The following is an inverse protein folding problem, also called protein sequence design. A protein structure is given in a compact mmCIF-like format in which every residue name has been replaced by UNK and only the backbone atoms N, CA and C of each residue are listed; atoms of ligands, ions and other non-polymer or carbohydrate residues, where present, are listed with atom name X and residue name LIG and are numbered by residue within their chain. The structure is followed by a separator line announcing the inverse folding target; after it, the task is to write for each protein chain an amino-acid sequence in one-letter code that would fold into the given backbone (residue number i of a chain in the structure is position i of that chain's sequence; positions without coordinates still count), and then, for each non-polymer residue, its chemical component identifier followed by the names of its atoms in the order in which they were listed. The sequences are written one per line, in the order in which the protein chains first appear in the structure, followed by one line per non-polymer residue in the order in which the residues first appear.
data_IF_102084421109
#
_entry.id   IF_102084421109
#
_cell.length_a   1.000
_cell.length_b   1.000
_cell.length_c   1.000
_cell.angle_alpha   90.00
_cell.angle_beta   90.00
_cell.angle_gamma   90.00
#
_symmetry.space_group_name_H-M   'P 1'
#
loop_
_entity.id
_entity.type
_entity.pdbx_description
1 polymer ?
#
# COMPACT_ATOMS: atom_id res chain seq x y z
N UNK A 1 -9.17 9.91 14.36
CA UNK A 1 -8.42 8.97 14.00
C UNK A 1 -6.78 10.12 13.53
N UNK A 2 -5.79 9.44 14.81
CA UNK A 2 -4.72 10.78 14.43
C UNK A 2 -3.72 10.61 13.87
N UNK A 3 -3.54 9.93 13.38
CA UNK A 3 -2.22 9.50 12.31
C UNK A 3 -2.25 9.66 11.15
N UNK A 4 -3.60 9.65 10.20
CA UNK A 4 -3.46 10.56 8.87
C UNK A 4 -5.28 10.87 8.95
N UNK A 5 -5.41 12.10 9.70
CA UNK A 5 -7.11 12.33 9.52
C UNK A 5 -7.70 12.63 7.96
N UNK A 6 -8.42 12.21 7.78
CA UNK A 6 -8.87 12.44 6.21
C UNK A 6 -9.71 13.78 6.28
N UNK A 7 -9.63 14.66 7.04
CA UNK A 7 -10.22 16.16 7.20
C UNK A 7 -9.93 16.60 8.44
N UNK A 8 -9.92 18.14 8.32
CA UNK A 8 -9.89 18.74 9.70
C UNK A 8 -10.95 19.50 9.82
N UNK A 9 -11.93 19.65 11.22
CA UNK A 9 -12.97 20.54 11.37
C UNK A 9 -12.45 21.64 11.73
N UNK A 10 -11.44 21.93 12.05
CA UNK A 10 -10.87 23.33 12.45
C UNK A 10 -9.77 23.85 11.54
N UNK A 11 -9.82 25.47 11.72
CA UNK A 11 -8.40 26.25 11.07
C UNK A 11 -7.69 25.97 11.47
N UNK A 12 -6.53 25.52 10.72
CA UNK A 12 -4.82 25.64 11.53
C UNK A 12 -4.63 26.85 12.44
N UNK A 13 -4.01 26.45 13.77
CA UNK A 13 -3.89 27.48 14.57
C UNK A 13 -2.80 28.82 14.36
N UNK A 14 -3.55 29.75 14.41
CA UNK A 14 -2.23 30.70 13.95
C UNK A 14 -1.39 31.40 14.65
N UNK A 15 -1.56 30.55 16.45
CA UNK A 15 -0.64 31.43 17.76
C UNK A 15 0.01 30.35 18.38
N UNK A 16 0.95 30.36 18.91
CA UNK A 16 1.51 29.20 19.48
C UNK A 16 1.27 28.98 21.14
N UNK A 17 1.04 27.59 21.15
CA UNK A 17 0.77 28.29 22.80
C UNK A 17 -0.65 28.02 23.19
N UNK A 18 -1.38 28.09 22.32
CA UNK A 18 -3.14 27.79 22.38
C UNK A 18 -3.54 26.61 22.26
N UNK A 19 -3.33 25.64 21.89
CA UNK A 19 -3.59 24.63 21.88
C UNK A 19 -3.62 23.56 23.05
N UNK A 20 -4.73 22.97 22.87
CA UNK A 20 -5.07 21.75 24.58
C UNK A 20 -5.30 20.17 23.80
N UNK A 21 -5.47 19.91 24.46
CA UNK A 21 -6.11 18.21 23.91
C UNK A 21 -7.24 18.09 23.07
N UNK A 22 -8.21 18.69 23.94
CA UNK A 22 -9.52 19.21 23.72
C UNK A 22 -9.94 20.42 22.12
N UNK A 23 -9.07 20.99 22.09
CA UNK A 23 -8.97 21.57 20.49
C UNK A 23 -8.19 20.73 19.86
N UNK A 24 -7.38 19.63 19.57
CA UNK A 24 -6.83 18.81 19.22
C UNK A 24 -7.92 17.59 18.61
N UNK A 25 -8.98 16.99 19.82
CA UNK A 25 -9.90 16.60 19.67
C UNK A 25 -10.93 16.77 18.72
N UNK A 26 -11.40 18.28 18.58
CA UNK A 26 -13.01 19.09 18.07
C UNK A 26 -11.78 19.35 17.01
N UNK A 27 -10.79 19.36 16.52
CA UNK A 27 -10.07 19.32 15.07
C UNK A 27 -9.93 18.25 14.18
N UNK A 28 -9.99 16.80 15.12
CA UNK A 28 -10.04 15.52 14.14
C UNK A 28 -11.46 15.34 13.71
N UNK A 29 -11.59 14.40 12.51
CA UNK A 29 -12.83 13.99 12.02
C UNK A 29 -14.22 13.64 13.12
N UNK A 30 -14.88 14.04 12.94
CA UNK A 30 -16.23 13.33 13.80
C UNK A 30 -16.32 11.77 13.51
N UNK A 31 -16.92 10.57 14.55
CA UNK A 31 -16.97 9.50 14.08
C UNK A 31 -17.48 8.92 12.72
N UNK A 32 -18.11 9.78 12.40
CA UNK A 32 -19.02 9.37 11.17
C UNK A 32 -17.83 9.30 9.77
N UNK A 33 -17.11 10.55 9.84
CA UNK A 33 -16.03 10.64 8.87
C UNK A 33 -14.90 10.09 8.90
N UNK A 34 -14.84 9.64 10.15
CA UNK A 34 -13.43 8.76 10.67
C UNK A 34 -13.91 6.94 10.17
N UNK A 35 -15.15 6.80 10.20
CA UNK A 35 -15.58 4.90 10.53
C UNK A 35 -15.85 5.26 8.76
N UNK A 36 -16.46 6.21 7.65
CA UNK A 36 -16.10 5.97 6.83
C UNK A 36 -15.33 6.07 5.69
N UNK A 37 -13.99 6.46 5.87
CA UNK A 37 -12.43 6.53 5.89
C UNK A 37 -12.06 5.67 5.88
N UNK A 38 -11.70 4.43 7.05
CA UNK A 38 -11.39 3.64 7.95
C UNK A 38 -11.86 2.14 6.88
N UNK A 39 -13.36 2.26 6.83
CA UNK A 39 -13.78 1.85 5.80
C UNK A 39 -13.35 1.50 4.18
N UNK A 40 -13.32 2.75 3.54
CA UNK A 40 -13.15 2.84 2.80
C UNK A 40 -11.77 2.11 2.09
N UNK A 41 -10.65 2.86 3.78
CA UNK A 41 -8.95 2.40 3.02
C UNK A 41 -9.22 0.91 3.47
N UNK A 42 -9.92 0.47 4.39
CA UNK A 42 -9.29 -1.06 4.46
C UNK A 42 -10.46 -2.07 3.17
N UNK A 43 -11.21 -1.10 2.34
CA UNK A 43 -11.69 -1.97 1.36
C UNK A 43 -10.50 -1.86 0.31
N UNK A 44 -10.14 -0.60 -0.08
CA UNK A 44 -8.63 -0.33 -1.18
C UNK A 44 -7.68 -0.96 -0.93
N UNK A 45 -7.71 -1.63 0.37
CA UNK A 45 -5.96 -2.18 0.69
C UNK A 45 -6.57 -3.50 1.15
N UNK A 46 -7.47 -4.29 0.36
CA UNK A 46 -7.82 -5.37 0.53
C UNK A 46 -6.74 -5.88 -1.04
N UNK A 47 -6.15 -7.21 -1.18
CA UNK A 47 -5.74 -7.79 -2.46
C UNK A 47 -7.13 -8.23 -3.68
N UNK A 48 -7.42 -8.06 -4.66
CA UNK A 48 -8.30 -9.13 -5.23
C UNK A 48 -8.51 -10.23 -5.45
N UNK A 49 -9.44 -10.45 -5.51
CA UNK A 49 -9.65 -12.06 -5.75
C UNK A 49 -9.04 -12.68 -6.84
N UNK A 50 -9.06 -12.12 -7.97
CA UNK A 50 -8.83 -12.15 -9.23
C UNK A 50 -7.00 -11.40 -9.71
N UNK A 51 -6.09 -11.90 -7.99
CA UNK A 51 -5.00 -11.60 -7.71
C UNK A 51 -3.88 -11.71 -9.14
N UNK A 52 -2.81 -11.30 -9.74
CA UNK A 52 -2.02 -11.70 -10.68
C UNK A 52 -1.19 -10.83 -10.00
N UNK A 53 -0.09 -11.86 -9.84
CA UNK A 53 1.27 -11.45 -9.47
C UNK A 53 1.81 -10.38 -10.28
N UNK A 54 2.90 -9.42 -10.18
CA UNK A 54 3.65 -8.89 -10.76
C UNK A 54 4.67 -9.92 -11.85
N UNK A 55 4.63 -9.89 -12.64
CA UNK A 55 5.77 -10.45 -13.74
C UNK A 55 4.86 -11.92 -14.00
N UNK A 56 3.47 -12.28 -13.56
CA UNK A 56 2.98 -13.48 -14.36
C UNK A 56 1.57 -13.16 -15.00
N UNK A 57 2.07 -13.75 -16.10
CA UNK A 57 0.91 -13.50 -17.42
C UNK A 57 0.68 -14.84 -18.12
N UNK A 58 -0.62 -15.21 -17.35
CA UNK A 58 -1.52 -16.35 -17.71
C UNK A 58 -2.09 -15.91 -18.86
N UNK A 59 -2.10 -15.06 -19.54
CA UNK A 59 -2.54 -14.85 -21.58
C UNK A 59 -1.25 -14.87 -22.02
N UNK A 60 -1.63 -15.94 -23.08
CA UNK A 60 -0.08 -16.10 -23.34
C UNK A 60 -0.45 -14.94 -24.64
N UNK A 61 0.37 -13.84 -24.73
CA UNK A 61 -0.02 -13.16 -26.09
C UNK A 61 1.76 -13.27 -26.70
N UNK A 62 2.74 -13.86 -25.72
CA UNK A 62 3.98 -13.47 -26.92
C UNK A 62 4.31 -15.65 -27.05
N UNK A 63 4.39 -15.80 -28.04
CA UNK A 63 4.60 -17.48 -28.43
C UNK A 63 5.99 -17.27 -28.64
N UNK A 64 7.26 -16.41 -29.01
CA UNK A 64 8.40 -15.88 -29.38
C UNK A 64 8.91 -16.72 -28.60
N UNK A 65 9.88 -17.45 -28.86
CA UNK A 65 11.36 -17.41 -27.89
C UNK A 65 12.05 -16.74 -27.02
N UNK A 66 11.89 -15.65 -28.35
CA UNK A 66 12.81 -14.49 -27.28
C UNK A 66 12.15 -13.77 -26.36
N UNK A 67 10.67 -13.21 -26.50
CA UNK A 67 9.95 -12.94 -25.19
C UNK A 67 9.49 -13.58 -24.36
N UNK A 68 9.68 -14.86 -24.48
CA UNK A 68 9.35 -15.86 -23.50
C UNK A 68 10.66 -16.10 -22.46
N UNK A 69 11.93 -16.38 -23.21
CA UNK A 69 13.04 -16.03 -22.39
C UNK A 69 13.41 -15.05 -21.50
N UNK A 70 12.47 -13.60 -22.32
CA UNK A 70 12.80 -12.41 -21.25
C UNK A 70 12.08 -12.12 -20.24
N UNK A 71 11.05 -13.00 -20.29
CA UNK A 71 9.57 -12.87 -19.20
C UNK A 71 10.55 -14.11 -18.19
N UNK A 72 10.65 -15.40 -18.36
CA UNK A 72 11.28 -16.18 -17.40
C UNK A 72 12.53 -15.37 -16.37
N UNK A 73 13.28 -14.58 -17.36
CA UNK A 73 14.47 -14.04 -16.86
C UNK A 73 14.31 -12.96 -15.84
N UNK A 74 13.24 -12.47 -16.15
CA UNK A 74 12.57 -10.72 -15.67
C UNK A 74 11.36 -11.77 -13.98
N UNK A 75 11.13 -12.82 -13.96
CA UNK A 75 10.56 -13.60 -12.70
C UNK A 75 11.43 -14.47 -12.14
N UNK A 76 13.32 -14.79 -12.86
CA UNK A 76 13.68 -14.99 -11.70
C UNK A 76 14.33 -13.60 -10.99
N UNK A 77 14.82 -12.40 -11.63
CA UNK A 77 15.30 -11.16 -10.78
C UNK A 77 13.98 -10.79 -9.89
N UNK A 78 12.38 -10.82 -10.52
CA UNK A 78 11.65 -10.69 -8.96
C UNK A 78 11.37 -11.60 -8.13
N UNK A 79 12.17 -12.85 -8.22
CA UNK A 79 12.24 -13.73 -7.27
C UNK A 79 13.44 -13.54 -6.20
N UNK A 80 14.52 -12.96 -6.85
CA UNK A 80 15.67 -12.76 -5.89
C UNK A 80 15.40 -11.60 -5.20
N UNK A 81 14.89 -10.44 -6.13
CA UNK A 81 14.63 -9.48 -4.95
C UNK A 81 13.67 -9.46 -4.05
N UNK A 82 12.42 -10.00 -4.11
CA UNK A 82 11.48 -10.55 -3.01
C UNK A 82 12.65 -11.06 -1.97
N UNK A 83 13.24 -12.50 -1.82
CA UNK A 83 14.19 -13.19 -1.07
C UNK A 83 15.23 -11.37 -0.63
N UNK A 84 15.47 -11.09 -0.99
CA UNK A 84 16.30 -9.85 -0.23
C UNK A 84 15.63 -8.90 0.26
N UNK A 85 14.52 -8.33 -0.14
CA UNK A 85 13.43 -7.90 0.73
C UNK A 85 13.01 -8.37 1.64
N UNK A 86 12.74 -9.95 1.95
CA UNK A 86 12.28 -10.53 2.95
C UNK A 86 13.67 -10.85 4.23
N UNK A 87 14.83 -11.04 3.73
CA UNK A 87 15.57 -11.35 4.12
C UNK A 87 15.98 -9.45 4.96
N UNK A 88 16.59 -8.68 3.93
CA UNK A 88 16.30 -7.05 4.89
C UNK A 88 15.39 -6.72 5.82
N UNK A 89 13.63 -7.08 5.67
CA UNK A 89 12.75 -7.09 6.19
C UNK A 89 12.70 -7.71 7.99
N UNK A 90 13.53 -8.93 7.95
CA UNK A 90 13.81 -9.50 9.34
C UNK A 90 14.70 -8.72 10.87
N UNK A 91 15.53 -7.70 10.11
CA UNK A 91 15.98 -6.44 11.02
C UNK A 91 15.58 -5.30 11.73
N UNK A 92 14.29 -5.25 10.74
CA UNK A 92 13.20 -4.16 10.79
C UNK A 92 12.40 -4.03 12.48
N UNK A 93 11.92 -3.33 13.15
CA UNK A 93 11.11 -3.08 13.79
C UNK A 93 9.45 -2.96 13.06
N UNK A 94 9.11 -2.28 12.35
CA UNK A 94 8.66 -2.22 11.22
C UNK A 94 8.85 -2.50 9.50
N UNK A 95 8.49 -3.78 9.20
CA UNK A 95 9.05 -4.54 7.94
C UNK A 95 8.37 -3.80 6.74
N UNK A 96 8.99 -3.66 5.89
CA UNK A 96 8.43 -2.84 4.44
C UNK A 96 8.28 -3.46 3.63
N UNK A 97 6.61 -3.94 3.52
CA UNK A 97 6.40 -4.82 2.46
C UNK A 97 5.74 -4.69 0.69
N UNK A 98 5.72 -3.33 0.76
CA UNK A 98 4.65 -2.86 -0.09
C UNK A 98 5.21 -2.80 -1.08
N UNK A 99 6.37 -2.88 -1.67
CA UNK A 99 7.03 -3.50 -2.53
C UNK A 99 8.05 -4.72 -2.75
N UNK A 100 7.20 -5.75 -2.13
CA UNK A 100 7.86 -7.48 -2.33
C UNK A 100 6.63 -7.49 -3.83
N UNK A 101 7.56 -8.16 -4.40
CA UNK A 101 7.01 -8.25 -6.09
C UNK A 101 6.48 -9.87 -5.90
N UNK A 102 6.07 -10.51 -4.84
CA UNK A 102 5.66 -11.51 -4.38
C UNK A 102 4.41 -10.97 -3.60
N UNK A 103 4.09 -9.88 -3.47
CA UNK A 103 2.49 -9.02 -3.19
C UNK A 103 2.32 -7.82 -3.90
N UNK A 104 2.78 -7.78 -5.08
CA UNK A 104 2.30 -6.84 -5.98
C UNK A 104 1.62 -7.05 -7.19
N UNK A 105 0.30 -6.45 -7.21
CA UNK A 105 -0.17 -6.63 -8.81
C UNK A 105 0.31 -6.11 -10.20
N UNK A 106 -0.17 -6.94 -11.44
CA UNK A 106 0.38 -6.94 -12.38
C UNK A 106 -0.09 -5.73 -12.98
N UNK A 107 -1.01 -5.05 -12.69
CA UNK A 107 -2.10 -4.25 -12.93
C UNK A 107 -2.88 -3.23 -11.77
N UNK A 108 -3.96 -2.51 -11.92
CA UNK A 108 -4.61 -2.08 -10.80
C UNK A 108 -5.98 -2.10 -10.91
N UNK A 109 -6.52 -3.08 -10.49
CA UNK A 109 -7.65 -3.94 -9.99
C UNK A 109 -8.29 -3.59 -8.94
N UNK A 110 -8.20 -2.98 -8.05
CA UNK A 110 -8.59 -2.42 -6.58
C UNK A 110 -8.37 -1.09 -6.72
#
# INVERSE_FOLDING_TARGET
MPNSPFSLQLAPPTTKGTTSEDTMLNTLPDIGTTAQGMATLWLLSKRSFDFVRLGQFPEEHFSQETPCELIKDFQKKLEVLSAIIRVRNIDLDIPYEYMDPALMENSVAM
#
